data_IF_883824106822
#
_entry.id   IF_883824106822
#
_cell.length_a   1.000
_cell.length_b   1.000
_cell.length_c   1.000
_cell.angle_alpha   90.00
_cell.angle_beta   90.00
_cell.angle_gamma   90.00
#
_symmetry.space_group_name_H-M   'P 1'
#
loop_
_entity.id
_entity.type
_entity.pdbx_description
1 polymer ?
#
# COMPACT_ATOMS: atom_id res chain seq x y z
N UNK A 1 -16.25 -4.72 -13.68
CA UNK A 1 -14.77 -6.13 -12.82
C UNK A 1 -13.70 -5.63 -13.31
N UNK A 2 -12.42 -5.21 -12.62
CA UNK A 2 -11.13 -5.47 -13.55
C UNK A 2 -10.33 -6.58 -13.99
N UNK A 3 -10.07 -6.58 -15.04
CA UNK A 3 -9.33 -8.07 -16.07
C UNK A 3 -7.95 -7.55 -15.88
N UNK A 4 -7.40 -8.71 -14.77
CA UNK A 4 -5.43 -8.51 -15.36
C UNK A 4 -5.27 -9.43 -16.52
N UNK A 5 -4.42 -8.57 -17.63
CA UNK A 5 -4.36 -9.44 -18.77
C UNK A 5 -2.63 -9.52 -18.47
N UNK A 6 -2.20 -11.05 -17.96
CA UNK A 6 -0.95 -10.93 -17.18
C UNK A 6 0.67 -11.01 -18.26
N UNK A 7 -0.26 -11.21 -19.63
CA UNK A 7 0.93 -11.04 -20.99
C UNK A 7 1.37 -9.54 -21.27
N UNK A 8 0.25 -8.89 -21.15
CA UNK A 8 0.58 -7.17 -21.43
C UNK A 8 0.61 -6.63 -20.41
N UNK A 9 0.82 -7.17 -19.30
CA UNK A 9 0.68 -6.09 -17.63
C UNK A 9 -0.17 -4.98 -17.53
N UNK A 10 -1.42 -5.14 -17.93
CA UNK A 10 -2.54 -4.33 -18.03
C UNK A 10 -3.70 -4.75 -17.32
N UNK A 11 -4.45 -3.53 -17.25
CA UNK A 11 -5.78 -3.31 -16.45
C UNK A 11 -7.07 -3.19 -17.35
N UNK A 12 -7.90 -3.84 -17.48
CA UNK A 12 -8.91 -3.70 -18.48
C UNK A 12 -10.72 -3.62 -17.76
N UNK A 13 -11.19 -2.52 -18.33
CA UNK A 13 -12.95 -3.03 -17.82
C UNK A 13 -13.72 -4.35 -18.33
N UNK A 14 -14.64 -4.15 -17.83
CA UNK A 14 -15.40 -5.39 -18.85
C UNK A 14 -15.85 -4.61 -19.84
N UNK A 15 -15.95 -5.58 -20.87
CA UNK A 15 -16.26 -4.88 -22.58
C UNK A 15 -15.40 -3.78 -22.92
N UNK A 16 -14.07 -3.48 -22.92
CA UNK A 16 -13.11 -3.02 -22.64
C UNK A 16 -12.00 -3.27 -23.37
N UNK A 17 -11.27 -3.24 -24.58
CA UNK A 17 -10.05 -3.57 -24.80
C UNK A 17 -8.99 -2.61 -24.45
N UNK A 18 -9.62 -1.30 -24.13
CA UNK A 18 -8.41 -0.24 -23.79
C UNK A 18 -7.86 -0.57 -22.43
N UNK A 19 -6.70 -0.60 -22.67
CA UNK A 19 -5.49 -0.72 -21.32
C UNK A 19 -5.96 0.46 -20.09
N UNK A 20 -6.56 0.29 -19.38
CA UNK A 20 -6.78 1.36 -18.07
C UNK A 20 -5.39 1.90 -17.68
N UNK A 21 -4.50 0.93 -17.54
CA UNK A 21 -3.28 0.92 -17.06
C UNK A 21 -2.18 -0.20 -17.23
N UNK A 22 -1.24 0.17 -18.13
CA UNK A 22 -0.28 -0.43 -18.19
C UNK A 22 1.36 -0.60 -17.48
N UNK A 23 1.62 -1.59 -17.18
CA UNK A 23 3.29 -1.42 -16.67
C UNK A 23 4.50 -0.63 -17.71
N UNK A 24 3.88 -0.47 -18.60
CA UNK A 24 5.32 0.59 -19.58
C UNK A 24 4.85 1.73 -18.97
N UNK A 25 3.39 2.62 -18.16
CA UNK A 25 3.48 3.65 -17.99
C UNK A 25 4.28 3.94 -16.52
N UNK A 26 4.21 2.53 -15.61
CA UNK A 26 5.19 2.64 -14.88
C UNK A 26 6.53 2.66 -14.89
N UNK A 27 6.63 2.00 -15.92
CA UNK A 27 8.12 1.92 -16.08
C UNK A 27 9.13 3.28 -16.62
N UNK A 28 8.07 3.76 -17.47
CA UNK A 28 8.33 5.06 -18.32
C UNK A 28 8.51 6.53 -17.14
N UNK A 29 7.63 6.76 -16.34
CA UNK A 29 7.27 7.12 -15.29
C UNK A 29 8.12 6.87 -13.88
N UNK A 30 8.17 5.99 -13.73
CA UNK A 30 8.73 6.28 -12.24
C UNK A 30 10.16 5.11 -12.61
N UNK A 31 10.47 4.84 -13.49
CA UNK A 31 11.68 3.82 -13.37
C UNK A 31 11.58 2.30 -13.35
N UNK A 32 12.35 1.63 -14.30
CA UNK A 32 12.08 -0.11 -14.24
C UNK A 32 12.39 -0.83 -12.71
N UNK A 33 13.45 -0.03 -12.18
CA UNK A 33 13.63 -0.78 -10.95
C UNK A 33 12.29 -0.50 -9.78
N UNK A 34 12.16 0.61 -9.78
CA UNK A 34 10.47 1.60 -9.56
C UNK A 34 9.04 0.19 -9.45
N UNK A 35 9.22 -0.10 -10.68
CA UNK A 35 8.22 -1.11 -11.36
C UNK A 35 8.22 -2.66 -10.62
N UNK A 36 9.79 -3.26 -10.73
CA UNK A 36 10.11 -4.25 -10.37
C UNK A 36 9.94 -4.43 -9.52
N UNK A 37 10.08 -3.51 -8.18
CA UNK A 37 10.21 -3.40 -6.69
C UNK A 37 8.27 -4.00 -6.56
N UNK A 38 7.30 -2.74 -6.92
CA UNK A 38 5.82 -3.07 -6.53
C UNK A 38 5.33 -4.42 -7.22
N UNK A 39 6.00 -4.60 -7.84
CA UNK A 39 5.17 -6.08 -8.97
C UNK A 39 5.84 -7.50 -8.28
N UNK A 40 7.05 -7.42 -7.53
CA UNK A 40 7.63 -8.53 -6.84
C UNK A 40 6.89 -8.08 -5.09
N UNK A 41 6.81 -6.94 -4.53
CA UNK A 41 5.42 -6.72 -3.29
C UNK A 41 4.36 -7.76 -3.97
N UNK A 42 3.56 -6.72 -4.64
CA UNK A 42 2.26 -7.12 -5.17
C UNK A 42 2.33 -8.62 -5.27
N UNK A 43 3.31 -9.03 -5.70
CA UNK A 43 3.01 -10.69 -5.77
C UNK A 43 3.62 -11.39 -5.03
N UNK A 44 4.30 -11.58 -3.69
CA UNK A 44 4.59 -11.63 -2.48
C UNK A 44 3.10 -11.33 -2.01
N UNK A 45 2.05 -10.31 -1.97
CA UNK A 45 1.42 -10.43 -0.75
C UNK A 45 -0.02 -11.38 -1.52
N UNK A 46 0.04 -11.07 -2.65
CA UNK A 46 -0.71 -12.03 -3.45
C UNK A 46 -0.79 -13.63 -3.17
N UNK A 47 0.54 -14.33 -3.09
CA UNK A 47 1.00 -15.41 -2.57
C UNK A 47 0.49 -15.44 -0.97
N UNK A 48 0.70 -14.46 -0.08
CA UNK A 48 0.34 -14.66 1.12
C UNK A 48 -0.91 -14.81 1.49
N UNK A 49 -2.31 -13.94 0.23
CA UNK A 49 -3.25 -13.51 0.43
C UNK A 49 -4.12 -14.84 0.06
N UNK A 50 -3.80 -15.35 -1.19
CA UNK A 50 -4.51 -16.77 -1.74
C UNK A 50 -4.63 -17.42 -0.95
N UNK A 51 -4.26 -17.80 0.09
CA UNK A 51 -4.32 -18.62 1.58
C UNK A 51 -5.55 -18.11 2.63
N UNK A 52 -5.54 -17.07 2.75
CA UNK A 52 -6.87 -16.51 3.87
C UNK A 52 -7.07 -15.66 3.48
N UNK A 53 -8.80 -14.85 3.06
CA UNK A 53 -8.85 -13.93 2.87
C UNK A 53 -9.28 -12.93 4.27
N UNK A 54 -8.94 -14.00 5.83
CA UNK A 54 -8.99 -12.96 6.89
C UNK A 54 -7.85 -12.41 6.78
N UNK A 55 -6.86 -12.88 6.64
CA UNK A 55 -5.51 -12.66 7.16
C UNK A 55 -5.16 -11.21 6.52
N UNK A 56 -6.08 -11.00 5.19
CA UNK A 56 -6.00 -9.69 4.46
C UNK A 56 -6.82 -8.66 4.97
N UNK A 57 -7.88 -8.89 5.33
CA UNK A 57 -8.55 -8.56 6.59
C UNK A 57 -7.93 -7.12 7.32
N UNK A 58 -7.08 -8.38 8.53
CA UNK A 58 -6.27 -8.20 9.43
C UNK A 58 -5.69 -7.23 9.17
N UNK A 59 -4.92 -7.47 8.28
CA UNK A 59 -3.38 -7.03 7.29
C UNK A 59 -4.07 -5.70 6.92
N UNK A 60 -4.81 -4.92 6.48
CA UNK A 60 -5.02 -3.91 5.82
C UNK A 60 -5.66 -3.45 7.05
N UNK A 61 -6.25 -3.90 7.86
CA UNK A 61 -6.25 -3.20 9.48
C UNK A 61 -5.14 -2.66 10.15
N UNK A 62 -3.89 -3.43 9.89
CA UNK A 62 -2.87 -3.27 10.77
C UNK A 62 -2.00 -2.21 9.90
N UNK A 63 -2.36 -1.99 8.44
CA UNK A 63 -1.75 -0.56 8.18
C UNK A 63 -2.64 0.61 8.33
N UNK A 64 -3.97 0.80 8.40
CA UNK A 64 -4.40 2.00 8.85
C UNK A 64 -4.29 2.47 10.15
N UNK A 65 -4.07 1.22 11.15
CA UNK A 65 -3.50 1.39 12.47
C UNK A 65 -2.22 1.90 12.75
N UNK A 66 -0.97 2.04 11.09
CA UNK A 66 0.01 2.01 11.55
C UNK A 66 0.40 3.64 10.98
N UNK A 67 0.98 4.22 11.90
CA UNK A 67 1.51 5.73 12.57
C UNK A 67 2.58 5.98 11.18
N UNK A 68 2.39 6.77 10.58
CA UNK A 68 3.31 7.65 9.64
C UNK A 68 3.57 6.49 8.40
N UNK A 69 2.76 5.51 7.95
CA UNK A 69 2.94 4.22 7.03
C UNK A 69 3.61 5.20 5.97
N UNK A 70 3.45 6.39 5.58
CA UNK A 70 4.09 6.68 3.76
C UNK A 70 5.10 8.02 4.30
N UNK A 71 5.15 8.00 5.53
CA UNK A 71 6.01 9.63 5.59
C UNK A 71 5.12 10.96 6.10
N UNK A 72 4.22 10.49 6.26
CA UNK A 72 2.88 11.44 6.03
C UNK A 72 3.02 12.45 7.72
N UNK A 73 2.71 13.57 7.70
CA UNK A 73 3.26 14.97 8.54
C UNK A 73 1.87 14.23 9.50
N UNK A 74 2.17 13.46 11.22
CA UNK A 74 1.39 13.50 12.08
C UNK A 74 -0.09 14.39 12.42
N UNK A 75 0.68 15.78 12.09
CA UNK A 75 0.04 17.30 11.72
C UNK A 75 -1.63 16.89 11.01
N UNK A 76 -1.15 16.43 10.00
CA UNK A 76 -2.73 16.19 8.47
C UNK A 76 -3.32 14.67 9.18
N UNK A 77 -2.56 13.88 10.23
CA UNK A 77 -3.76 12.91 10.71
C UNK A 77 -4.15 13.25 12.00
N UNK A 78 -5.55 13.48 12.06
CA UNK A 78 -5.98 14.21 13.27
C UNK A 78 -6.18 12.91 14.13
N UNK A 79 -6.81 12.04 13.33
CA UNK A 79 -7.25 10.55 13.62
C UNK A 79 -6.19 9.29 14.48
N UNK A 80 -4.90 10.25 14.55
CA UNK A 80 -3.80 9.37 14.95
C UNK A 80 -2.71 10.16 15.90
N UNK A 81 -3.99 11.30 16.20
CA UNK A 81 -3.16 11.92 17.15
C UNK A 81 -3.13 11.60 18.39
N UNK A 82 -4.11 10.83 18.95
CA UNK A 82 -3.93 9.88 20.25
C UNK A 82 -3.34 8.47 19.68
N UNK A 83 -1.96 8.59 20.17
CA UNK A 83 -0.62 7.89 20.07
C UNK A 83 -1.30 6.39 20.80
N UNK A 84 -1.43 6.76 22.04
CA UNK A 84 -1.67 5.19 23.12
C UNK A 84 -3.06 4.38 22.32
N UNK A 85 -4.14 5.11 21.85
CA UNK A 85 -5.33 4.59 21.26
C UNK A 85 -4.75 3.71 20.11
N UNK A 86 -4.43 4.36 19.12
CA UNK A 86 -3.84 3.76 17.80
C UNK A 86 -2.53 2.35 18.47
N UNK A 87 -2.06 2.85 19.17
CA UNK A 87 -0.55 1.71 19.16
C UNK A 87 -1.40 0.43 19.72
N UNK A 88 -2.32 1.01 21.15
CA UNK A 88 -2.98 -0.19 21.52
C UNK A 88 -4.15 -0.68 20.62
N UNK A 89 -4.61 -0.10 19.49
CA UNK A 89 -5.41 -0.70 19.14
C UNK A 89 -4.82 -1.54 17.59
N UNK A 90 -3.41 -1.26 17.20
CA UNK A 90 -2.53 -2.03 16.29
C UNK A 90 -1.94 -3.58 16.69
N UNK A 91 -1.63 -3.40 18.46
CA UNK A 91 -1.33 -4.43 19.12
C UNK A 91 -2.28 -5.38 19.17
N UNK A 92 -3.81 -5.01 19.43
CA UNK A 92 -5.18 -5.87 19.47
C UNK A 92 -4.66 -6.52 18.53
N UNK A 93 -4.78 -6.40 16.97
CA UNK A 93 -4.96 -6.10 15.77
C UNK A 93 -4.11 -7.39 15.33
N UNK A 94 -2.45 -7.39 15.95
CA UNK A 94 -1.77 -7.71 15.54
C UNK A 94 -1.79 -9.09 16.60
N UNK A 95 -1.96 -9.05 17.86
CA UNK A 95 -2.51 -10.35 18.49
C UNK A 95 -3.10 -11.20 18.02
N UNK A 96 -4.67 -10.80 17.59
CA UNK A 96 -5.25 -11.39 16.73
C UNK A 96 -5.01 -11.90 15.42
N UNK A 97 -3.85 -11.67 14.73
CA UNK A 97 -3.73 -12.19 13.52
C UNK A 97 -2.53 -13.05 13.98
N UNK A 98 -1.87 -13.46 15.20
CA UNK A 98 -0.43 -13.93 15.63
C UNK A 98 -1.69 -15.22 16.02
N UNK A 99 -2.35 -15.43 16.60
CA UNK A 99 -3.58 -16.30 17.44
C UNK A 99 -3.96 -16.69 16.40
N UNK A 100 -4.52 -16.21 15.39
CA UNK A 100 -5.48 -16.72 14.36
C UNK A 100 -4.39 -17.38 13.51
N UNK A 101 -3.54 -16.89 13.34
CA UNK A 101 -2.13 -18.29 12.56
C UNK A 101 -1.76 -19.00 13.25
N UNK A 102 -1.65 -18.77 14.49
CA UNK A 102 -1.29 -19.58 15.46
C UNK A 102 -2.14 -21.21 15.64
N UNK A 103 -3.69 -20.65 15.38
CA UNK A 103 -5.14 -21.36 15.95
C UNK A 103 -5.30 -22.56 14.13
N UNK A 104 -5.08 -21.94 13.25
CA UNK A 104 -5.49 -22.58 11.78
C UNK A 104 -4.15 -23.11 11.42
N UNK A 105 -2.84 -22.25 11.21
CA UNK A 105 -1.82 -22.90 10.73
C UNK A 105 -0.36 -23.80 11.62
N UNK A 106 -0.89 -23.56 13.07
CA UNK A 106 0.47 -24.07 13.66
C UNK A 106 1.59 -23.27 14.09
N UNK A 107 2.42 -23.62 14.93
CA UNK A 107 3.85 -22.56 15.50
C UNK A 107 4.21 -22.26 14.40
N UNK A 108 4.99 -22.71 13.46
CA UNK A 108 6.00 -22.74 12.08
C UNK A 108 5.42 -22.33 11.57
N UNK A 109 3.97 -22.64 10.86
CA UNK A 109 3.93 -21.64 9.85
C UNK A 109 3.56 -20.48 10.31
N UNK A 110 3.27 -20.25 11.39
CA UNK A 110 2.43 -18.77 11.94
C UNK A 110 3.71 -17.81 11.91
N UNK A 111 5.15 -18.07 12.86
CA UNK A 111 6.20 -17.71 12.77
C UNK A 111 6.85 -17.05 11.14
N UNK A 112 6.45 -18.00 10.31
CA UNK A 112 6.75 -17.36 8.72
C UNK A 112 5.88 -16.68 7.96
N UNK A 113 4.94 -17.13 8.32
CA UNK A 113 3.38 -15.97 7.61
C UNK A 113 3.86 -14.37 8.14
N UNK A 114 3.87 -14.50 9.47
CA UNK A 114 4.04 -13.07 10.13
C UNK A 114 5.08 -12.60 9.98
N UNK A 115 6.51 -13.20 10.21
CA UNK A 115 7.78 -12.57 9.52
C UNK A 115 7.24 -11.77 7.97
N UNK A 116 6.75 -12.62 7.06
CA UNK A 116 6.74 -12.91 5.31
C UNK A 116 5.85 -11.20 5.45
N UNK A 117 4.47 -11.30 6.73
CA UNK A 117 3.76 -10.29 6.28
C UNK A 117 4.36 -9.17 6.63
N UNK A 118 4.66 -9.14 8.01
CA UNK A 118 5.68 -7.26 8.50
C UNK A 118 6.80 -7.24 7.15
N UNK A 119 7.68 -7.94 6.47
CA UNK A 119 8.44 -7.81 5.68
C UNK A 119 7.59 -6.94 4.40
N UNK A 120 6.31 -7.55 3.99
CA UNK A 120 5.94 -6.80 2.89
C UNK A 120 5.35 -5.69 3.49
N UNK A 121 4.60 -5.27 4.97
CA UNK A 121 4.73 -4.10 5.41
C UNK A 121 5.46 -3.06 4.96
N UNK A 122 6.81 -3.43 5.46
CA UNK A 122 7.89 -2.68 5.79
C UNK A 122 7.97 -1.87 4.14
N UNK A 123 7.76 -2.98 3.28
CA UNK A 123 8.88 -2.96 2.12
C UNK A 123 7.30 -1.60 1.20
N UNK A 124 6.08 -2.07 1.54
CA UNK A 124 5.12 -1.36 0.89
C UNK A 124 5.25 0.14 1.57
N UNK A 125 5.88 0.19 3.06
CA UNK A 125 6.05 1.61 3.58
C UNK A 125 6.96 2.53 2.76
N UNK A 126 7.92 1.71 2.61
CA UNK A 126 9.44 1.94 1.58
C UNK A 126 8.91 2.16 0.23
N UNK A 127 8.34 1.61 -0.51
CA UNK A 127 7.46 2.19 -1.90
C UNK A 127 6.42 3.62 -1.74
N UNK A 128 6.03 3.39 -0.90
CA UNK A 128 5.02 4.77 -0.62
C UNK A 128 5.64 6.00 -0.62
N UNK A 129 6.80 5.89 0.11
CA UNK A 129 7.59 7.17 0.69
C UNK A 129 8.31 7.11 -0.84
N UNK A 130 8.90 6.85 -1.50
CA UNK A 130 9.50 6.65 -2.62
C UNK A 130 8.84 7.11 -3.89
N UNK A 131 7.47 7.01 -4.00
CA UNK A 131 6.43 7.31 -4.59
C UNK A 131 6.46 8.95 -4.65
N UNK A 132 6.16 8.90 -2.80
CA UNK A 132 5.33 10.23 -2.55
C UNK A 132 6.59 11.19 -2.92
N UNK A 133 7.97 10.91 -2.63
CA UNK A 133 9.25 11.80 -3.06
C UNK A 133 9.09 11.90 -4.94
N UNK A 134 9.22 11.06 -5.31
CA UNK A 134 8.71 11.23 -6.72
C UNK A 134 7.70 12.35 -7.04
N UNK A 135 6.34 12.05 -6.76
CA UNK A 135 5.36 12.89 -6.86
C UNK A 135 5.65 14.40 -6.32
N UNK A 136 6.16 14.64 -5.24
CA UNK A 136 6.71 15.93 -4.73
C UNK A 136 7.90 16.92 -5.95
N UNK A 137 8.71 15.70 -6.21
CA UNK A 137 9.62 16.29 -6.94
C UNK A 137 9.43 16.59 -8.90
N UNK A 138 8.40 15.49 -9.17
CA UNK A 138 8.46 15.61 -10.63
C UNK A 138 6.74 15.91 -11.11
N UNK A 139 5.68 16.18 -10.15
CA UNK A 139 4.44 16.11 -10.58
C UNK A 139 3.74 17.39 -9.96
N UNK A 140 3.75 18.33 -11.15
CA UNK A 140 2.75 19.64 -10.73
C UNK A 140 1.80 19.19 -9.80
N UNK A 141 1.53 19.48 -8.89
CA UNK A 141 -0.46 19.08 -8.44
C UNK A 141 -1.43 19.77 -8.67
N UNK A 142 -0.93 20.60 -9.82
CA UNK A 142 -2.24 21.05 -10.55
C UNK A 142 -2.93 19.81 -11.94
N UNK A 143 -1.79 18.71 -12.02
CA UNK A 143 -2.14 17.60 -12.81
C UNK A 143 -2.49 16.30 -12.35
N UNK A 144 -2.92 16.91 -10.85
CA UNK A 144 -3.14 15.60 -9.60
C UNK A 144 -4.77 15.90 -9.76
N UNK A 145 -5.79 15.16 -8.98
CA UNK A 145 -7.09 15.25 -8.25
C UNK A 145 -6.81 15.17 -7.12
N UNK A 146 -7.87 16.58 -6.93
CA UNK A 146 -8.27 16.92 -5.39
C UNK A 146 -7.30 15.82 -4.42
N UNK A 147 -8.78 14.74 -4.45
CA UNK A 147 -8.35 13.64 -3.54
C UNK A 147 -6.37 13.56 -3.27
N UNK A 148 -5.99 13.38 -4.70
CA UNK A 148 -4.68 12.70 -5.11
C UNK A 148 -3.79 14.15 -3.98
N UNK A 149 -3.93 15.16 -4.61
CA UNK A 149 -3.13 16.30 -3.74
C UNK A 149 -3.53 16.29 -2.15
N UNK A 150 -4.80 15.84 -1.62
CA UNK A 150 -4.78 16.03 -0.48
C UNK A 150 -4.46 14.70 0.33
N UNK A 151 -4.26 13.24 -0.16
CA UNK A 151 -3.22 12.01 0.19
C UNK A 151 -1.90 12.22 0.51
N UNK A 152 -1.59 13.12 -1.06
CA UNK A 152 -0.06 13.30 -1.28
C UNK A 152 0.30 14.77 0.08
N UNK A 153 -0.36 15.01 0.54
CA UNK A 153 -0.26 16.35 1.00
C UNK A 153 0.89 17.71 0.51
N UNK A 154 0.76 17.54 -1.18
CA UNK A 154 1.14 18.68 -2.08
C UNK A 154 0.86 20.18 -1.49
N UNK A 155 2.17 20.96 -1.48
CA UNK A 155 1.37 21.99 -1.23
C UNK A 155 0.60 22.81 -2.55
N UNK A 156 -0.57 23.60 -1.58
CA UNK A 156 -1.66 23.85 -2.73
C UNK A 156 -0.81 24.73 -3.10
N UNK A 157 -0.39 24.99 -5.03
CA UNK A 157 0.08 25.90 -5.64
C UNK A 157 -1.04 27.16 -5.30
N UNK A 158 -0.96 28.17 -4.66
CA UNK A 158 -1.69 28.96 -4.44
C UNK A 158 -1.23 30.01 -5.68
N UNK A 159 -2.38 30.28 -6.37
CA UNK A 159 -2.40 31.09 -7.34
C UNK A 159 -1.89 32.24 -7.11
N UNK A 160 -0.48 32.49 -7.58
CA UNK A 160 0.14 33.67 -7.52
C UNK A 160 -0.87 35.14 -7.67
N UNK A 161 -0.82 35.70 -6.99
CA UNK A 161 -2.07 36.99 -6.83
C UNK A 161 -0.91 38.21 -7.63
#
# INVERSE_FOLDING_TARGET
VLLYNPLADSYHEHDTEDPIFQGKDWIEILGEEFYHEVTDVATKLIEIFQYDRVIVKIFLLLILFTKGFCGYDIAHEPSLKNYFIVFNTQNLYLESLYKYCLHHYGIRKTITLFSRSLNQILAIQRLAVHLKDFVHNHINASQLSPLMQSVLQLPNSNPSV
#
